data_IF_056855795953
#
_entry.id   IF_056855795953
#
_cell.length_a   1.000
_cell.length_b   1.000
_cell.length_c   1.000
_cell.angle_alpha   90.00
_cell.angle_beta   90.00
_cell.angle_gamma   90.00
#
_symmetry.space_group_name_H-M   'P 1'
#
loop_
_entity.id
_entity.type
_entity.pdbx_description
1 polymer ?
#
# COMPACT_ATOMS: atom_id res chain seq x y z
N UNK A 1 12.17 20.92 0.57
CA UNK A 1 13.13 21.15 2.11
C UNK A 1 13.20 20.32 3.18
N UNK A 2 14.12 20.05 3.35
CA UNK A 2 14.67 18.38 4.11
C UNK A 2 13.94 18.16 5.45
N UNK A 3 13.03 17.82 5.69
CA UNK A 3 13.13 17.85 7.22
C UNK A 3 13.63 16.70 7.52
N UNK A 4 15.08 16.80 8.53
CA UNK A 4 15.87 15.68 9.61
C UNK A 4 14.80 15.58 10.33
N UNK A 5 14.64 14.08 11.15
CA UNK A 5 13.92 13.94 13.00
C UNK A 5 14.37 12.75 12.86
N UNK A 6 15.44 12.79 13.75
CA UNK A 6 16.26 12.10 14.82
C UNK A 6 15.31 10.53 14.66
N UNK A 7 16.30 9.59 14.80
CA UNK A 7 16.43 8.43 16.15
C UNK A 7 17.62 7.80 16.35
N UNK A 8 18.11 8.10 17.47
CA UNK A 8 19.36 7.40 18.05
C UNK A 8 18.84 6.23 18.57
N UNK A 9 19.50 4.66 18.30
CA UNK A 9 19.57 3.62 19.13
C UNK A 9 20.91 2.93 18.22
N UNK A 10 22.15 2.84 18.69
CA UNK A 10 23.01 2.11 17.84
C UNK A 10 22.94 0.94 19.27
N UNK A 11 23.06 -0.44 18.31
CA UNK A 11 23.46 -1.85 18.83
C UNK A 11 24.00 -2.42 18.05
N UNK A 12 25.90 -2.69 18.50
CA UNK A 12 26.72 -3.55 17.97
C UNK A 12 27.38 -2.77 16.51
N UNK A 13 27.91 -1.76 16.70
CA UNK A 13 29.48 -1.59 16.02
C UNK A 13 29.80 -0.19 16.72
N UNK A 14 29.92 -0.31 18.31
CA UNK A 14 30.75 0.58 18.75
C UNK A 14 31.61 -0.49 20.05
N UNK A 15 32.67 -1.09 19.48
CA UNK A 15 33.64 -1.18 19.89
C UNK A 15 34.55 -0.50 19.90
N UNK A 16 34.67 0.10 21.32
CA UNK A 16 35.39 1.75 21.85
C UNK A 16 36.85 1.11 21.01
N UNK A 17 37.50 2.19 20.18
CA UNK A 17 39.07 1.72 19.68
C UNK A 17 39.30 2.66 18.87
N UNK A 18 38.24 3.08 17.95
CA UNK A 18 39.04 3.29 16.48
C UNK A 18 38.97 5.05 16.01
N UNK A 19 39.29 5.87 16.83
CA UNK A 19 39.22 7.06 16.38
C UNK A 19 40.67 7.40 16.62
N UNK A 20 41.54 6.69 16.90
CA UNK A 20 42.92 6.79 16.88
C UNK A 20 43.76 7.14 15.05
N UNK A 21 43.38 5.56 14.86
CA UNK A 21 43.86 5.48 13.38
C UNK A 21 43.16 5.86 12.21
N UNK A 22 42.11 6.31 12.39
CA UNK A 22 41.52 7.73 11.25
C UNK A 22 42.18 8.69 11.82
N UNK A 23 42.85 9.41 12.78
CA UNK A 23 43.32 10.58 13.00
C UNK A 23 44.97 10.06 12.84
N UNK A 24 45.36 9.42 12.56
CA UNK A 24 46.85 8.60 12.23
C UNK A 24 47.39 8.78 10.33
N UNK A 25 45.96 8.14 9.87
CA UNK A 25 45.91 8.22 8.40
C UNK A 25 45.48 9.76 7.78
N UNK A 26 45.00 10.40 8.39
CA UNK A 26 44.58 11.85 8.09
C UNK A 26 45.96 12.64 8.68
N UNK A 27 47.20 12.22 7.68
CA UNK A 27 47.93 13.61 7.80
C UNK A 27 49.04 13.65 8.51
N UNK A 28 49.26 12.55 9.52
CA UNK A 28 50.48 12.89 10.91
C UNK A 28 51.77 11.76 10.45
N UNK A 29 52.94 12.03 10.00
CA UNK A 29 54.45 11.18 10.31
C UNK A 29 54.69 9.91 9.89
N UNK A 30 55.36 10.15 9.05
CA UNK A 30 56.11 8.85 7.78
C UNK A 30 55.23 8.49 6.53
N UNK A 31 55.46 8.82 5.32
CA UNK A 31 55.67 8.44 4.14
C UNK A 31 55.66 6.92 4.28
N UNK A 32 54.71 6.12 3.97
CA UNK A 32 54.97 4.80 3.60
C UNK A 32 53.74 4.65 2.86
N UNK A 33 54.04 4.59 1.62
CA UNK A 33 53.36 4.41 0.10
C UNK A 33 52.00 3.20 0.37
N UNK A 34 50.99 4.15 0.14
CA UNK A 34 49.74 3.41 0.16
C UNK A 34 49.48 1.51 -0.63
N UNK A 35 49.57 0.78 0.25
CA UNK A 35 49.51 -0.81 -0.52
C UNK A 35 48.76 -0.39 -2.06
N UNK A 36 47.80 0.57 -2.52
CA UNK A 36 47.31 1.26 -3.53
C UNK A 36 48.17 1.83 -4.44
N UNK A 37 48.97 2.74 -3.67
CA UNK A 37 50.22 3.27 -4.20
C UNK A 37 51.41 2.62 -5.07
N UNK A 38 51.37 1.09 -4.35
CA UNK A 38 52.27 0.27 -4.70
C UNK A 38 51.75 -0.50 -5.46
N UNK A 39 50.29 -1.56 -5.70
CA UNK A 39 49.61 -1.78 -6.35
C UNK A 39 48.94 -1.08 -6.79
N UNK A 40 48.51 0.01 -7.88
CA UNK A 40 47.37 0.50 -8.76
C UNK A 40 46.58 -0.55 -9.40
N UNK A 41 46.98 -1.15 -10.33
CA UNK A 41 46.25 -2.32 -11.20
C UNK A 41 45.58 -2.99 -9.93
N UNK A 42 45.94 -3.60 -8.93
CA UNK A 42 45.25 -4.06 -7.97
C UNK A 42 43.36 -2.97 -7.04
N UNK A 43 44.31 -1.77 -7.04
CA UNK A 43 42.79 -0.88 -6.88
C UNK A 43 41.74 -0.89 -7.21
N UNK A 44 42.12 -0.63 -8.92
CA UNK A 44 41.22 -0.68 -10.22
C UNK A 44 39.94 -2.10 -10.16
N UNK A 45 41.00 -3.23 -9.96
CA UNK A 45 40.41 -4.65 -10.15
C UNK A 45 39.30 -5.08 -8.94
N UNK A 46 40.05 -4.22 -7.88
CA UNK A 46 39.20 -4.46 -6.56
C UNK A 46 37.76 -3.53 -6.34
N UNK A 47 38.06 -2.08 -6.76
CA UNK A 47 36.68 -1.40 -7.13
C UNK A 47 35.73 -1.96 -8.05
N UNK A 48 36.12 -2.90 -9.33
CA UNK A 48 35.37 -3.64 -10.21
C UNK A 48 34.44 -4.44 -9.93
N UNK A 49 35.43 -5.63 -8.83
CA UNK A 49 35.11 -6.75 -8.09
C UNK A 49 33.77 -6.26 -6.97
N UNK A 50 33.88 -5.51 -6.07
CA UNK A 50 32.70 -4.17 -5.04
C UNK A 50 32.05 -4.00 -6.18
N UNK A 51 31.93 -3.65 -7.12
CA UNK A 51 30.73 -3.31 -8.15
C UNK A 51 30.03 -4.26 -8.48
N UNK A 52 30.47 -4.89 -8.75
CA UNK A 52 29.72 -6.94 -9.77
C UNK A 52 29.51 -7.35 -8.51
N UNK A 53 30.28 -7.49 -7.19
CA UNK A 53 29.61 -8.65 -6.17
C UNK A 53 28.34 -7.39 -5.56
N UNK A 54 28.35 -6.31 -5.65
CA UNK A 54 27.61 -5.32 -5.24
C UNK A 54 26.13 -4.85 -6.18
N UNK A 55 26.11 -5.37 -7.27
CA UNK A 55 25.18 -5.51 -8.50
C UNK A 55 24.72 -6.98 -8.15
N UNK A 56 24.89 -7.32 -7.68
CA UNK A 56 24.04 -9.23 -7.26
C UNK A 56 23.05 -9.12 -6.56
N UNK A 57 21.49 -9.77 -7.04
CA UNK A 57 20.64 -9.65 -6.69
C UNK A 57 20.53 -10.36 -5.11
N UNK A 58 21.11 -10.88 -4.83
CA UNK A 58 21.38 -11.88 -3.43
C UNK A 58 21.75 -11.26 -2.49
N UNK A 59 22.98 -9.87 -2.62
CA UNK A 59 23.05 -8.94 -1.40
C UNK A 59 24.17 -9.15 -0.48
N UNK A 60 24.84 -10.42 -0.51
CA UNK A 60 25.62 -11.40 0.45
C UNK A 60 27.26 -11.02 0.49
N UNK A 61 27.56 -9.68 -0.18
CA UNK A 61 28.93 -9.17 0.26
C UNK A 61 29.51 -8.43 1.40
N UNK A 62 30.52 -9.15 2.01
CA UNK A 62 30.85 -8.92 3.16
C UNK A 62 32.79 -8.31 2.42
N UNK A 63 32.98 -7.06 3.80
CA UNK A 63 34.61 -6.88 3.73
C UNK A 63 35.04 -7.78 3.46
N UNK A 64 35.28 -9.29 3.75
CA UNK A 64 35.93 -10.16 4.02
C UNK A 64 36.13 -10.42 2.49
N UNK A 65 35.28 -10.60 1.96
CA UNK A 65 35.35 -11.01 0.41
C UNK A 65 36.20 -10.35 -0.67
N UNK A 66 36.15 -8.96 -0.20
CA UNK A 66 36.85 -7.81 -0.64
C UNK A 66 38.95 -8.30 -0.26
N UNK A 67 38.90 -8.48 0.82
CA UNK A 67 40.35 -9.19 1.73
C UNK A 67 40.48 -10.61 1.04
N UNK A 68 39.72 -11.50 0.83
CA UNK A 68 40.21 -12.47 0.02
C UNK A 68 40.06 -12.23 -1.34
N UNK A 69 39.71 -11.77 -2.17
CA UNK A 69 39.84 -10.96 -3.52
C UNK A 69 41.62 -10.28 -3.45
N UNK A 70 41.74 -9.68 -3.10
CA UNK A 70 42.96 -8.44 -2.85
C UNK A 70 44.27 -9.78 -2.59
N UNK A 71 43.81 -10.51 -1.35
CA UNK A 71 44.72 -11.34 -0.96
C UNK A 71 45.19 -12.48 -2.65
N UNK A 72 44.48 -12.98 -3.19
CA UNK A 72 44.50 -14.05 -3.96
C UNK A 72 44.66 -12.57 -5.50
N UNK A 73 44.75 -11.84 -5.59
CA UNK A 73 45.03 -10.62 -6.80
C UNK A 73 46.81 -10.62 -6.55
N UNK A 74 46.96 -10.20 -4.77
CA UNK A 74 48.52 -9.91 -5.05
C UNK A 74 49.31 -11.01 -5.32
N UNK A 75 49.20 -12.45 -4.84
CA UNK A 75 49.74 -13.75 -4.68
C UNK A 75 50.20 -14.14 -6.69
N UNK A 76 49.00 -13.88 -6.95
CA UNK A 76 49.09 -13.40 -8.93
C UNK A 76 49.84 -12.80 -9.47
N UNK A 77 49.74 -11.62 -9.03
CA UNK A 77 51.03 -10.51 -9.84
C UNK A 77 52.31 -10.90 -8.70
N UNK A 78 52.68 -10.75 -7.94
CA UNK A 78 53.52 -11.17 -7.38
C UNK A 78 54.69 -13.09 -7.55
N UNK A 79 54.03 -13.68 -7.95
CA UNK A 79 54.14 -14.67 -7.80
C UNK A 79 54.80 -15.38 -6.64
N UNK A 80 54.42 -14.90 -5.75
CA UNK A 80 54.98 -15.42 -4.50
C UNK A 80 54.02 -16.49 -3.51
N UNK A 81 54.48 -17.37 -3.61
CA UNK A 81 53.61 -18.87 -2.72
C UNK A 81 52.86 -18.00 -1.49
N UNK A 82 51.83 -18.20 -1.12
CA UNK A 82 51.21 -18.24 0.14
C UNK A 82 51.70 -19.12 1.33
N UNK A 83 52.10 -19.01 2.48
CA UNK A 83 52.07 -19.47 3.88
C UNK A 83 50.85 -20.20 4.08
N UNK A 84 51.03 -21.21 4.56
CA UNK A 84 49.24 -21.86 5.38
C UNK A 84 49.24 -21.36 6.17
N UNK A 85 48.00 -20.55 6.79
CA UNK A 85 47.51 -19.91 7.72
C UNK A 85 47.97 -18.50 7.87
N UNK A 86 48.69 -17.86 6.72
CA UNK A 86 48.96 -16.44 6.84
C UNK A 86 48.17 -15.21 6.82
N UNK A 87 47.91 -14.33 7.69
CA UNK A 87 47.24 -13.37 7.69
C UNK A 87 46.63 -13.18 6.05
N UNK A 88 45.46 -11.77 5.88
CA UNK A 88 45.72 -11.63 4.41
C UNK A 88 46.46 -10.01 4.14
N UNK A 89 47.00 -10.20 3.06
CA UNK A 89 47.70 -8.94 2.66
C UNK A 89 47.23 -7.81 2.83
N UNK A 90 45.97 -7.61 2.96
CA UNK A 90 45.11 -6.32 3.25
C UNK A 90 44.05 -6.62 4.09
N UNK A 91 43.97 -6.76 5.24
CA UNK A 91 42.90 -7.01 6.73
C UNK A 91 41.15 -6.90 6.30
N UNK A 92 40.50 -7.42 6.59
CA UNK A 92 39.10 -7.28 6.33
C UNK A 92 38.65 -5.80 6.73
N UNK A 93 39.50 -5.31 7.97
CA UNK A 93 39.44 -4.09 9.12
C UNK A 93 39.88 -3.42 7.90
N UNK A 94 41.42 -3.33 7.32
CA UNK A 94 41.57 -2.67 6.22
C UNK A 94 40.64 -2.19 4.73
N UNK A 95 40.05 -3.25 4.29
CA UNK A 95 39.45 -3.72 3.28
C UNK A 95 37.42 -2.79 3.51
N UNK A 96 37.33 -2.54 5.08
CA UNK A 96 36.20 -2.04 5.39
C UNK A 96 36.82 -0.37 5.55
N UNK A 97 37.80 0.20 5.64
CA UNK A 97 38.24 1.49 5.61
C UNK A 97 38.50 2.17 3.85
N UNK A 98 38.74 1.19 3.08
CA UNK A 98 39.02 1.13 1.17
C UNK A 98 37.38 1.27 0.97
N UNK A 99 37.00 0.66 1.53
CA UNK A 99 35.09 0.84 1.20
C UNK A 99 34.59 2.33 1.33
N UNK A 100 34.86 2.85 2.36
CA UNK A 100 34.64 4.25 3.05
C UNK A 100 35.43 5.35 2.07
N UNK A 101 36.64 4.98 1.68
CA UNK A 101 37.64 5.73 0.77
C UNK A 101 36.71 5.72 -0.42
N UNK A 102 36.85 4.49 -0.73
CA UNK A 102 36.16 4.44 -2.29
C UNK A 102 34.83 5.00 -2.09
N UNK A 103 33.79 5.12 -1.46
CA UNK A 103 32.25 6.03 -1.25
C UNK A 103 31.39 5.34 -1.40
N UNK A 104 31.70 3.92 -0.91
CA UNK A 104 30.77 2.80 0.04
C UNK A 104 30.08 3.84 1.30
N UNK A 105 28.36 4.07 1.30
CA UNK A 105 27.67 4.45 1.93
C UNK A 105 26.92 3.34 2.67
N UNK A 106 26.74 2.95 3.94
CA UNK A 106 25.39 1.80 4.63
C UNK A 106 24.65 2.54 4.58
N UNK A 107 23.25 2.97 4.05
CA UNK A 107 22.55 3.53 4.17
C UNK A 107 21.10 2.75 3.50
N UNK A 108 19.98 2.73 4.37
CA UNK A 108 19.39 1.77 3.82
C UNK A 108 18.69 2.48 2.52
N UNK A 109 18.01 1.26 1.97
CA UNK A 109 17.45 1.42 0.06
C UNK A 109 15.71 2.21 0.63
N UNK A 110 15.86 3.66 0.22
CA UNK A 110 14.75 4.47 -0.25
C UNK A 110 14.29 4.62 -1.33
N UNK A 111 14.37 3.66 -2.08
CA UNK A 111 13.76 3.47 -3.55
C UNK A 111 12.58 2.86 -3.58
N UNK A 112 11.23 3.82 -3.77
CA UNK A 112 10.09 3.17 -3.75
C UNK A 112 9.86 2.88 -5.10
N UNK A 113 9.34 1.89 -5.28
CA UNK A 113 9.00 1.24 -7.08
C UNK A 113 8.53 1.96 -8.02
N UNK A 114 7.22 2.90 -7.01
CA UNK A 114 5.91 3.59 -7.99
C UNK A 114 6.45 5.29 -8.32
N UNK A 115 7.61 5.42 -8.63
CA UNK A 115 7.79 7.22 -8.84
C UNK A 115 7.70 7.08 -10.33
N UNK A 116 7.62 6.77 -11.06
CA UNK A 116 7.20 6.81 -12.91
C UNK A 116 5.49 6.78 -13.17
N UNK A 117 5.15 6.98 -12.26
CA UNK A 117 3.75 7.02 -12.31
C UNK A 117 3.10 8.15 -11.76
N UNK A 118 3.53 9.11 -10.92
CA UNK A 118 2.95 10.36 -10.40
C UNK A 118 2.90 11.25 -11.09
N UNK A 119 3.41 11.69 -11.77
CA UNK A 119 3.44 12.91 -12.90
C UNK A 119 2.72 12.79 -13.99
N UNK A 120 2.01 11.24 -14.50
CA UNK A 120 0.99 11.06 -15.76
C UNK A 120 -0.15 12.32 -15.28
N UNK A 121 -0.26 13.27 -16.48
CA UNK A 121 -1.50 13.92 -16.52
C UNK A 121 -2.81 13.59 -15.97
N UNK A 122 -3.34 12.43 -16.14
CA UNK A 122 -4.06 11.96 -15.40
C UNK A 122 -4.03 11.68 -14.22
N UNK A 123 -2.93 11.46 -13.91
CA UNK A 123 -2.82 11.13 -12.34
C UNK A 123 -2.45 12.27 -11.48
N UNK A 124 -2.13 13.30 -12.14
CA UNK A 124 -1.95 14.74 -11.46
C UNK A 124 -3.55 15.21 -11.39
N UNK A 125 -4.23 15.38 -12.60
CA UNK A 125 -5.41 15.93 -12.44
C UNK A 125 -6.53 15.23 -11.31
N UNK A 126 -6.02 14.01 -11.29
CA UNK A 126 -6.85 13.20 -9.95
C UNK A 126 -6.68 13.53 -9.19
N UNK A 127 -5.10 13.77 -8.28
CA UNK A 127 -4.55 14.46 -7.38
C UNK A 127 -5.11 15.61 -7.22
N UNK A 128 -5.03 16.23 -7.75
CA UNK A 128 -5.65 17.68 -7.68
C UNK A 128 -6.93 17.73 -7.37
N UNK A 129 -7.94 16.98 -7.66
CA UNK A 129 -9.24 16.71 -7.52
C UNK A 129 -9.41 16.63 -6.08
N UNK A 130 -8.48 15.56 -5.94
CA UNK A 130 -8.85 14.78 -4.44
C UNK A 130 -8.34 15.99 -3.75
N UNK A 131 -7.12 16.21 -3.63
CA UNK A 131 -6.57 17.70 -2.77
C UNK A 131 -7.58 18.28 -2.76
N UNK A 132 -8.22 19.05 -3.87
CA UNK A 132 -9.17 19.94 -3.49
C UNK A 132 -10.11 19.94 -3.06
N UNK A 133 -10.85 18.84 -2.88
CA UNK A 133 -12.16 18.17 -2.46
C UNK A 133 -11.88 18.02 -0.71
N UNK A 134 -10.73 17.72 -0.24
CA UNK A 134 -10.06 17.67 0.97
C UNK A 134 -9.79 18.78 1.91
N UNK A 135 -9.36 19.62 0.84
CA UNK A 135 -9.33 21.29 1.50
C UNK A 135 -10.39 21.85 1.82
N UNK A 136 -11.39 21.99 0.69
CA UNK A 136 -12.78 22.52 0.78
C UNK A 136 -13.67 22.04 1.72
N UNK A 137 -13.50 20.44 2.50
CA UNK A 137 -14.37 20.35 3.40
C UNK A 137 -13.83 19.92 4.69
N UNK A 138 -12.13 20.21 4.82
CA UNK A 138 -11.25 19.76 6.39
C UNK A 138 -12.09 20.17 7.30
N UNK A 139 -13.00 21.36 7.57
CA UNK A 139 -13.55 22.08 8.81
C UNK A 139 -15.07 20.92 9.36
N UNK A 140 -15.27 19.86 8.24
CA UNK A 140 -16.38 18.78 8.57
C UNK A 140 -15.47 17.55 9.22
N UNK A 141 -14.05 17.61 9.41
CA UNK A 141 -13.51 16.38 9.63
C UNK A 141 -12.97 16.51 11.22
N UNK A 142 -12.96 15.84 12.30
CA UNK A 142 -12.20 15.58 13.74
C UNK A 142 -10.20 15.50 12.35
N UNK A 143 -9.76 16.79 12.78
CA UNK A 143 -8.77 17.10 12.54
C UNK A 143 -6.99 16.59 13.61
N UNK A 144 -6.11 16.74 13.43
CA UNK A 144 -5.04 17.00 14.82
C UNK A 144 -4.50 18.31 14.75
N UNK A 145 -4.85 18.77 15.69
CA UNK A 145 -3.21 20.05 15.82
C UNK A 145 -1.63 19.46 15.72
N UNK A 146 -1.01 20.80 15.28
CA UNK A 146 0.03 20.97 14.96
C UNK A 146 1.15 21.33 15.81
N UNK A 147 0.43 21.26 17.00
CA UNK A 147 1.63 21.20 18.32
C UNK A 147 2.46 20.47 18.46
N UNK A 148 3.46 20.31 19.54
CA UNK A 148 4.20 19.57 19.70
C UNK A 148 3.87 18.31 20.56
N UNK A 149 2.53 18.26 21.05
CA UNK A 149 1.46 16.74 21.39
C UNK A 149 0.13 16.86 20.66
N UNK A 150 0.71 15.78 19.80
CA UNK A 150 -1.09 15.93 18.81
C UNK A 150 -2.56 15.64 19.79
N UNK A 151 -2.97 16.39 19.41
CA UNK A 151 -4.55 16.23 20.11
C UNK A 151 -5.88 16.52 18.80
N UNK A 152 -6.87 15.60 19.11
CA UNK A 152 -7.98 16.02 18.37
C UNK A 152 -8.62 17.64 18.27
N UNK A 153 -8.95 17.83 16.87
CA UNK A 153 -9.45 19.31 17.00
C UNK A 153 -10.52 19.14 16.11
N UNK A 154 -11.65 19.14 17.25
CA UNK A 154 -13.12 18.91 16.85
C UNK A 154 -13.78 20.11 15.59
N UNK A 155 -14.28 18.86 14.60
CA UNK A 155 -14.67 20.51 13.46
C UNK A 155 -15.64 21.14 14.08
N UNK A 156 -15.59 21.94 12.99
CA UNK A 156 -16.95 23.29 13.30
C UNK A 156 -18.04 23.51 12.39
N UNK A 157 -18.07 22.68 11.15
CA UNK A 157 -19.14 22.53 10.50
C UNK A 157 -20.10 21.53 10.71
N UNK A 158 -21.50 21.76 10.04
CA UNK A 158 -22.16 20.62 10.06
C UNK A 158 -22.78 20.68 8.63
N UNK A 159 -22.86 19.53 8.41
CA UNK A 159 -23.25 17.62 8.99
C UNK A 159 -21.39 17.43 9.18
N UNK A 160 -20.86 16.97 10.32
CA UNK A 160 -19.77 16.50 10.72
C UNK A 160 -19.76 15.24 9.52
N UNK A 161 -18.45 14.88 8.98
CA UNK A 161 -17.66 13.77 8.34
C UNK A 161 -16.94 13.22 9.15
N UNK A 162 -17.21 11.84 9.25
CA UNK A 162 -16.25 10.59 9.47
C UNK A 162 -15.13 10.07 8.65
N UNK A 163 -14.07 10.01 8.16
CA UNK A 163 -13.58 9.44 7.51
C UNK A 163 -12.82 8.25 7.86
N UNK A 164 -12.92 7.43 7.28
CA UNK A 164 -12.52 5.90 7.17
C UNK A 164 -11.52 6.19 5.97
N UNK A 165 -10.05 5.01 5.83
CA UNK A 165 -9.26 4.61 5.28
C UNK A 165 -9.39 2.91 5.10
N UNK A 166 -9.30 2.65 3.77
CA UNK A 166 -9.40 0.74 3.80
C UNK A 166 -8.35 0.27 2.79
N UNK A 167 -7.44 -0.53 3.02
CA UNK A 167 -6.93 -1.33 2.23
C UNK A 167 -6.61 -2.66 2.56
N UNK A 168 -5.61 -3.57 1.78
CA UNK A 168 -4.92 -4.86 2.20
C UNK A 168 -3.60 -5.02 1.90
N UNK A 169 -3.33 -5.65 3.41
CA UNK A 169 -1.84 -6.20 3.40
C UNK A 169 -1.88 -7.15 3.87
N UNK A 170 -0.35 -8.23 2.91
CA UNK A 170 -0.26 -9.49 2.98
C UNK A 170 1.42 -8.96 4.05
N UNK A 171 1.14 -10.42 4.97
CA UNK A 171 2.37 -10.34 5.56
C UNK A 171 3.14 -11.39 5.02
N UNK A 172 4.17 -11.95 5.67
CA UNK A 172 4.94 -13.15 5.39
C UNK A 172 5.75 -13.93 6.12
N UNK A 173 5.88 -14.98 6.76
CA UNK A 173 6.59 -15.71 7.92
C UNK A 173 7.67 -15.29 7.85
N UNK A 174 8.30 -15.23 6.65
CA UNK A 174 9.76 -14.92 6.37
C UNK A 174 10.25 -13.05 6.04
N UNK A 175 9.21 -12.52 6.28
CA UNK A 175 9.69 -10.96 6.32
C UNK A 175 10.45 -10.68 7.54
N UNK A 176 11.91 -10.70 7.14
CA UNK A 176 13.07 -9.70 7.83
C UNK A 176 13.21 -8.17 7.76
N UNK A 177 13.86 -7.74 8.15
CA UNK A 177 14.27 -6.24 7.89
C UNK A 177 15.78 -6.76 7.31
N UNK A 178 16.14 -6.50 5.96
CA UNK A 178 17.30 -6.93 5.28
C UNK A 178 18.14 -5.84 6.36
N UNK A 179 19.12 -5.41 6.86
CA UNK A 179 20.30 -5.21 6.72
C UNK A 179 21.64 -5.18 5.71
N UNK A 180 21.63 -4.20 5.10
CA UNK A 180 22.54 -4.44 3.44
C UNK A 180 23.95 -3.49 3.02
N UNK A 181 24.67 -3.41 3.07
CA UNK A 181 25.75 -2.20 2.49
C UNK A 181 25.05 -2.25 0.66
N UNK A 182 25.50 -1.38 0.60
CA UNK A 182 25.45 -0.32 -0.91
C UNK A 182 26.36 -0.15 -1.70
N UNK A 183 26.04 -0.37 -3.04
CA UNK A 183 27.66 0.73 -3.62
C UNK A 183 26.40 0.83 -4.89
N UNK A 184 26.66 2.43 -5.63
CA UNK A 184 26.03 3.08 -6.63
C UNK A 184 24.69 2.63 -7.39
N UNK A 185 24.40 0.95 -7.37
CA UNK A 185 23.26 0.87 -7.79
C UNK A 185 22.19 0.11 -7.33
N UNK A 186 20.96 0.66 -7.16
CA UNK A 186 20.05 -0.01 -6.42
C UNK A 186 19.16 -1.53 -7.18
N UNK A 187 19.46 -2.60 -6.82
CA UNK A 187 18.19 -3.74 -6.84
C UNK A 187 17.12 -3.65 -6.29
N UNK A 188 15.43 -4.16 -6.83
CA UNK A 188 14.80 -4.00 -6.56
C UNK A 188 14.26 -5.54 -5.53
N UNK A 189 14.02 -5.46 -4.84
CA UNK A 189 13.71 -6.00 -3.72
C UNK A 189 12.24 -7.26 -4.25
N UNK A 190 12.43 -8.85 -4.23
CA UNK A 190 11.29 -9.86 -4.26
C UNK A 190 10.82 -9.27 -3.04
N UNK A 191 9.29 -9.73 -3.18
CA UNK A 191 8.10 -9.54 -2.09
C UNK A 191 8.73 -11.13 -1.02
N UNK A 192 8.28 -10.88 0.19
CA UNK A 192 8.98 -11.75 0.82
C UNK A 192 9.00 -13.32 1.05
N UNK A 193 9.86 -13.75 1.41
CA UNK A 193 9.87 -15.66 1.58
C UNK A 193 8.59 -15.68 2.48
N UNK A 194 7.84 -17.31 2.64
CA UNK A 194 7.35 -17.88 3.86
C UNK A 194 5.79 -18.15 3.32
N UNK A 195 5.38 -18.49 4.30
CA UNK A 195 3.61 -18.59 4.16
C UNK A 195 2.87 -17.02 4.51
N UNK A 196 1.83 -16.86 3.90
CA UNK A 196 1.24 -15.73 3.34
C UNK A 196 0.23 -15.68 4.29
N UNK A 197 0.12 -14.38 5.05
CA UNK A 197 -1.11 -14.14 4.98
C UNK A 197 -1.71 -12.27 5.01
N UNK A 198 -3.14 -12.43 4.29
CA UNK A 198 -3.46 -11.20 4.13
C UNK A 198 -4.41 -10.76 4.93
N UNK A 199 -4.65 -9.47 5.19
CA UNK A 199 -5.39 -8.65 6.60
C UNK A 199 -6.17 -7.55 5.46
N UNK A 200 -7.36 -7.48 5.90
CA UNK A 200 -7.75 -6.29 5.17
C UNK A 200 -8.65 -5.34 6.12
N UNK A 201 -8.67 -3.98 6.30
CA UNK A 201 -9.15 -3.51 7.64
C UNK A 201 -9.02 -1.80 7.59
N UNK A 202 -10.23 -1.26 8.42
CA UNK A 202 -10.79 0.01 8.20
C UNK A 202 -10.18 1.29 9.39
N UNK A 203 -8.94 1.84 8.95
CA UNK A 203 -8.74 2.91 9.43
C UNK A 203 -9.60 4.19 9.99
N UNK A 204 -9.88 4.04 11.17
CA UNK A 204 -10.88 5.35 11.28
C UNK A 204 -10.53 6.60 11.96
N UNK A 205 -10.83 8.02 11.04
CA UNK A 205 -10.37 9.19 12.11
C UNK A 205 -11.26 9.49 13.07
N UNK A 206 -11.18 8.95 14.16
CA UNK A 206 -12.00 9.09 14.66
C UNK A 206 -12.03 9.42 16.15
N UNK A 207 -12.32 9.98 17.37
CA UNK A 207 -11.76 9.96 18.59
C UNK A 207 -11.41 8.98 19.59
N UNK A 208 -12.90 8.01 18.91
CA UNK A 208 -13.41 6.80 20.11
C UNK A 208 -11.97 5.49 19.38
N UNK A 209 -11.30 5.65 18.52
CA UNK A 209 -10.71 4.76 18.06
C UNK A 209 -10.00 4.85 16.49
N UNK A 210 -8.89 4.49 16.05
CA UNK A 210 -8.50 4.18 15.02
C UNK A 210 -9.05 3.06 14.24
N UNK A 211 -10.24 1.97 15.16
CA UNK A 211 -10.63 0.83 14.23
C UNK A 211 -11.89 0.84 14.75
N UNK A 212 -12.59 0.37 13.51
CA UNK A 212 -14.35 0.17 13.68
C UNK A 212 -14.58 -1.18 13.90
N UNK A 213 -15.06 -1.06 15.36
CA UNK A 213 -15.81 -2.22 15.92
C UNK A 213 -16.85 -1.77 16.84
N UNK A 214 -18.33 -2.85 16.50
CA UNK A 214 -19.25 -2.53 17.68
C UNK A 214 -18.86 -2.84 19.08
N UNK A 215 -19.23 -1.84 19.85
CA UNK A 215 -19.76 -2.78 21.00
C UNK A 215 -20.70 -3.85 21.83
N UNK A 216 -20.37 -4.70 22.35
CA UNK A 216 -21.16 -6.00 22.66
C UNK A 216 -23.07 -5.73 22.43
N UNK A 217 -23.37 -4.43 23.17
CA UNK A 217 -24.81 -4.37 23.03
C UNK A 217 -25.05 -3.67 21.28
N UNK A 218 -24.40 -2.95 20.78
CA UNK A 218 -24.53 -3.16 18.95
C UNK A 218 -24.33 -3.60 17.98
N UNK A 219 -23.39 -4.85 18.66
CA UNK A 219 -23.48 -6.16 17.76
C UNK A 219 -24.42 -7.12 17.91
N UNK A 220 -24.93 -7.08 19.42
CA UNK A 220 -26.29 -8.14 19.36
C UNK A 220 -27.17 -7.69 18.45
N UNK A 221 -27.38 -6.39 18.51
CA UNK A 221 -28.46 -5.69 17.89
C UNK A 221 -28.54 -5.45 16.39
N UNK A 222 -26.89 -5.65 15.64
CA UNK A 222 -26.73 -5.70 14.66
C UNK A 222 -27.18 -7.53 13.51
N UNK A 223 -26.49 -8.18 14.49
CA UNK A 223 -26.66 -9.83 13.99
C UNK A 223 -28.66 -10.11 14.26
N UNK A 224 -28.95 -9.71 15.08
CA UNK A 224 -30.62 -9.84 15.26
C UNK A 224 -31.17 -8.93 14.07
N UNK A 225 -31.06 -8.60 13.28
CA UNK A 225 -31.35 -7.33 12.05
C UNK A 225 -30.85 -8.42 10.82
N UNK A 226 -29.54 -8.36 10.83
CA UNK A 226 -28.73 -8.88 9.64
C UNK A 226 -28.01 -10.00 9.99
N UNK A 227 -28.82 -11.34 9.90
CA UNK A 227 -28.35 -12.68 9.64
C UNK A 227 -27.24 -13.25 9.37
N UNK A 228 -26.67 -12.06 8.05
CA UNK A 228 -25.43 -12.67 7.16
C UNK A 228 -24.50 -12.49 8.22
N UNK A 229 -24.43 -11.56 9.21
CA UNK A 229 -23.09 -11.25 9.74
C UNK A 229 -22.58 -12.47 10.91
N UNK A 230 -23.74 -13.60 11.14
CA UNK A 230 -23.38 -14.25 11.92
C UNK A 230 -23.04 -15.59 10.91
N UNK A 231 -23.00 -16.06 9.56
CA UNK A 231 -23.05 -16.76 8.42
C UNK A 231 -21.52 -16.89 8.49
N UNK A 232 -20.82 -18.18 8.49
CA UNK A 232 -19.89 -18.27 7.85
C UNK A 232 -19.46 -17.75 6.27
N UNK A 233 -18.51 -17.33 6.15
CA UNK A 233 -17.89 -17.20 4.32
C UNK A 233 -16.61 -17.30 4.38
N UNK A 234 -16.03 -17.26 3.19
CA UNK A 234 -14.69 -17.52 2.27
C UNK A 234 -13.21 -16.88 3.41
N UNK A 235 -14.34 -15.90 4.21
CA UNK A 235 -12.81 -14.98 4.76
C UNK A 235 -12.99 -14.86 6.32
N UNK A 236 -11.94 -14.61 6.80
CA UNK A 236 -12.38 -14.77 8.80
C UNK A 236 -12.54 -14.06 9.16
N UNK A 237 -13.33 -13.13 9.88
CA UNK A 237 -13.31 -12.02 10.36
C UNK A 237 -13.29 -11.85 11.53
N UNK A 238 -12.45 -10.54 12.57
CA UNK A 238 -12.09 -10.68 13.63
C UNK A 238 -13.82 -10.24 14.30
N UNK A 239 -13.85 -10.69 15.46
CA UNK A 239 -15.27 -10.59 16.43
C UNK A 239 -15.44 -9.05 16.46
N UNK A 240 -17.12 -8.82 16.52
CA UNK A 240 -17.50 -7.23 15.97
C UNK A 240 -17.08 -6.32 15.52
N UNK A 241 -15.95 -6.97 14.29
CA UNK A 241 -15.39 -5.82 13.30
C UNK A 241 -15.63 -6.21 11.74
N UNK A 242 -15.37 -5.21 10.94
CA UNK A 242 -15.32 -5.51 9.36
C UNK A 242 -13.87 -6.10 9.38
N UNK A 243 -13.13 -5.76 9.92
CA UNK A 243 -11.11 -7.08 9.43
C UNK A 243 -11.45 -8.01 9.48
N UNK A 244 -11.13 -8.44 8.08
CA UNK A 244 -11.21 -9.70 7.43
C UNK A 244 -9.56 -9.71 6.94
N UNK A 245 -9.44 -11.54 7.22
CA UNK A 245 -8.02 -11.47 7.22
C UNK A 245 -8.14 -13.40 6.25
N UNK A 246 -7.88 -13.58 4.91
CA UNK A 246 -7.30 -14.66 4.67
C UNK A 246 -5.99 -15.32 4.56
N UNK A 247 -5.65 -16.84 4.66
CA UNK A 247 -4.17 -17.36 4.28
C UNK A 247 -3.74 -17.29 2.67
N UNK A 248 -2.67 -16.64 2.64
CA UNK A 248 -2.59 -16.85 1.08
C UNK A 248 -1.37 -17.69 1.05
N UNK A 249 -1.62 -19.05 0.34
CA UNK A 249 -0.79 -20.31 0.24
C UNK A 249 -2.06 -21.70 -0.54
N UNK A 250 -3.10 -21.43 -0.37
CA UNK A 250 -4.81 -21.88 -0.38
C UNK A 250 -5.18 -21.73 -1.39
N UNK A 251 -4.65 -20.68 -2.76
CA UNK A 251 -5.45 -20.19 -3.83
C UNK A 251 -6.57 -18.95 -3.29
N UNK A 252 -6.24 -18.69 -1.98
CA UNK A 252 -7.34 -17.36 -1.26
C UNK A 252 -6.24 -16.43 -1.60
N UNK A 253 -7.21 -15.08 -1.93
CA UNK A 253 -6.74 -13.41 -2.14
C UNK A 253 -8.34 -13.05 -1.75
N UNK A 254 -8.02 -11.22 -1.42
CA UNK A 254 -9.64 -10.63 -1.80
C UNK A 254 -9.38 -10.11 -3.31
N UNK A 255 -10.18 -10.62 -4.06
CA UNK A 255 -10.92 -10.21 -4.92
C UNK A 255 -11.84 -9.63 -4.82
N UNK A 256 -12.26 -9.02 -5.86
CA UNK A 256 -13.70 -7.89 -5.94
C UNK A 256 -15.26 -8.35 -4.93
N UNK A 257 -15.40 -9.65 -4.82
CA UNK A 257 -16.54 -10.32 -4.78
C UNK A 257 -16.49 -10.00 -3.06
N UNK A 258 -15.19 -10.62 -2.65
CA UNK A 258 -14.91 -10.70 -1.17
C UNK A 258 -14.90 -9.05 -0.51
N UNK A 259 -14.36 -8.36 -1.28
CA UNK A 259 -14.02 -6.66 -0.85
C UNK A 259 -15.51 -6.11 -0.43
N UNK A 260 -16.14 -6.61 -1.97
CA UNK A 260 -17.54 -6.05 -1.55
C UNK A 260 -18.61 -6.70 -0.49
N UNK A 261 -18.00 -7.86 -0.52
CA UNK A 261 -18.65 -8.89 1.10
C UNK A 261 -18.37 -7.84 2.35
N UNK A 262 -17.14 -7.49 2.48
CA UNK A 262 -16.65 -6.88 3.26
C UNK A 262 -17.00 -5.63 3.66
N UNK A 263 -17.04 -4.97 2.90
CA UNK A 263 -17.93 -3.38 2.70
C UNK A 263 -19.28 -3.73 2.99
N UNK A 264 -20.11 -4.82 2.68
CA UNK A 264 -21.75 -4.84 2.80
C UNK A 264 -21.67 -4.71 4.70
N UNK A 265 -20.70 -5.78 5.04
CA UNK A 265 -20.77 -6.15 6.23
C UNK A 265 -20.30 -4.42 6.99
N UNK A 266 -19.76 -4.29 6.63
CA UNK A 266 -19.85 -2.65 7.37
C UNK A 266 -20.55 -1.68 7.42
N UNK A 267 -20.96 -1.99 6.18
CA UNK A 267 -22.12 -0.96 6.20
C UNK A 267 -23.66 -1.22 7.02
N UNK A 268 -23.66 -3.22 7.28
CA UNK A 268 -24.84 -2.90 7.84
C UNK A 268 -24.02 -3.07 9.22
N UNK A 269 -23.06 -2.63 9.85
CA UNK A 269 -22.29 -2.81 11.25
C UNK A 269 -22.64 -0.87 11.69
N UNK A 270 -22.48 -0.10 10.31
CA UNK A 270 -22.41 0.93 10.58
C UNK A 270 -23.72 2.26 10.86
N UNK A 271 -24.83 1.70 10.46
CA UNK A 271 -26.60 1.49 11.19
C UNK A 271 -26.63 1.74 12.69
N UNK A 272 -25.84 0.61 13.30
CA UNK A 272 -25.46 0.30 14.96
C UNK A 272 -24.51 1.46 16.05
N UNK A 273 -23.55 1.87 15.32
CA UNK A 273 -22.53 2.75 15.80
C UNK A 273 -23.21 3.80 15.93
N UNK A 274 -23.36 3.90 18.00
CA UNK A 274 -24.25 5.31 18.43
C UNK A 274 -23.72 6.57 17.88
N UNK A 275 -21.99 6.33 17.98
CA UNK A 275 -21.17 7.25 18.19
C UNK A 275 -20.94 7.91 16.46
N UNK A 276 -21.79 7.40 15.47
CA UNK A 276 -21.51 7.69 14.10
C UNK A 276 -22.41 7.80 13.40
N UNK A 277 -23.88 8.12 14.33
CA UNK A 277 -25.08 8.39 13.96
C UNK A 277 -25.98 9.37 13.43
N UNK A 278 -24.81 10.08 13.12
CA UNK A 278 -25.04 11.83 12.85
C UNK A 278 -24.20 12.82 11.93
N UNK A 279 -23.29 11.22 11.46
CA UNK A 279 -21.79 11.80 10.82
C UNK A 279 -22.23 11.01 9.40
N UNK A 280 -21.83 11.94 8.35
CA UNK A 280 -21.58 11.54 6.96
C UNK A 280 -20.30 10.82 7.17
N UNK A 281 -20.28 9.21 6.14
CA UNK A 281 -19.58 8.08 6.12
C UNK A 281 -18.60 8.52 4.70
N UNK A 282 -17.59 8.47 4.89
CA UNK A 282 -16.63 8.87 3.64
C UNK A 282 -15.88 7.58 3.83
N UNK A 283 -15.27 6.82 2.67
CA UNK A 283 -14.47 5.78 3.24
C UNK A 283 -13.16 6.19 1.30
N UNK A 284 -12.19 6.31 1.86
CA UNK A 284 -10.88 6.05 1.22
C UNK A 284 -10.52 4.78 0.91
N UNK A 285 -10.45 4.73 -0.49
CA UNK A 285 -9.90 3.22 -1.19
C UNK A 285 -8.41 3.49 -1.75
N UNK A 286 -7.66 2.50 -1.95
CA UNK A 286 -6.99 2.25 -3.30
C UNK A 286 -7.29 1.92 -4.68
N UNK A 287 -6.61 3.19 -5.60
CA UNK A 287 -7.59 2.91 -7.46
C UNK A 287 -6.64 1.77 -7.59
N UNK A 288 -7.15 0.17 -7.25
CA UNK A 288 -6.85 -0.93 -7.82
C UNK A 288 -7.96 -1.65 -8.11
N UNK A 289 -7.38 -2.91 -9.32
CA UNK A 289 -8.82 -3.24 -9.73
C UNK A 289 -9.67 -3.84 -8.90
N UNK A 290 -9.66 -4.27 -7.96
CA UNK A 290 -10.48 -5.10 -7.10
C UNK A 290 -11.36 -4.03 -6.31
N UNK A 291 -10.91 -2.87 -6.48
CA UNK A 291 -12.03 -1.85 -5.97
C UNK A 291 -12.46 -1.10 -7.24
N UNK A 292 -12.49 -1.20 -8.38
CA UNK A 292 -12.47 -0.47 -9.30
C UNK A 292 -13.66 -1.46 -10.02
N UNK A 293 -13.84 -2.67 -9.73
CA UNK A 293 -14.40 -3.70 -11.13
C UNK A 293 -15.75 -2.82 -11.06
N UNK A 294 -16.10 -2.82 -12.27
CA UNK A 294 -17.52 -2.39 -12.95
C UNK A 294 -18.18 -3.58 -12.87
N UNK A 295 -19.90 -3.47 -12.64
CA UNK A 295 -20.64 -4.63 -12.56
C UNK A 295 -20.44 -4.89 -14.22
N UNK A 296 -20.35 -4.21 -15.28
CA UNK A 296 -20.66 -4.63 -16.88
C UNK A 296 -19.80 -3.85 -17.64
N UNK A 297 -19.18 -4.23 -19.03
CA UNK A 297 -18.73 -3.57 -19.73
C UNK A 297 -19.71 -2.81 -21.20
N UNK A 298 -19.73 -1.65 -21.59
CA UNK A 298 -20.36 -1.57 -23.00
C UNK A 298 -19.94 -1.91 -24.04
N UNK A 299 -19.00 -2.95 -23.94
CA UNK A 299 -17.56 -3.35 -25.29
C UNK A 299 -19.03 -4.87 -25.33
N UNK A 300 -18.81 -5.34 -23.67
CA UNK A 300 -19.72 -6.30 -24.10
C UNK A 300 -21.56 -6.61 -24.43
N UNK A 301 -21.87 -5.62 -24.49
CA UNK A 301 -22.99 -5.35 -25.47
C UNK A 301 -23.04 -5.09 -26.95
N UNK A 302 -23.79 -5.96 -27.28
CA UNK A 302 -24.59 -5.75 -29.33
C UNK A 302 -25.31 -4.62 -29.37
N UNK A 303 -25.40 -4.22 -30.53
CA UNK A 303 -26.14 -3.12 -31.12
C UNK A 303 -27.40 -3.45 -31.26
N UNK A 304 -27.71 -4.32 -31.50
CA UNK A 304 -29.58 -4.37 -32.16
C UNK A 304 -30.24 -5.83 -30.62
N UNK A 305 -31.26 -5.61 -30.77
CA UNK A 305 -32.15 -6.80 -30.20
C UNK A 305 -31.25 -7.98 -30.50
N UNK A 306 -31.27 -9.16 -29.44
CA UNK A 306 -31.32 -10.67 -29.87
C UNK A 306 -29.59 -10.72 -29.77
N UNK A 307 -28.67 -9.59 -29.61
CA UNK A 307 -27.16 -9.37 -29.68
C UNK A 307 -26.73 -9.36 -28.09
N UNK A 308 -25.62 -9.50 -27.81
CA UNK A 308 -24.69 -9.80 -26.53
C UNK A 308 -25.45 -8.95 -25.70
N UNK A 309 -25.72 -9.28 -24.62
CA UNK A 309 -26.01 -8.51 -23.50
C UNK A 309 -25.28 -9.49 -21.95
N UNK A 310 -24.36 -9.39 -21.13
CA UNK A 310 -24.08 -9.30 -20.03
C UNK A 310 -24.52 -9.86 -19.27
N UNK A 311 -25.55 -9.16 -18.80
CA UNK A 311 -26.64 -8.70 -17.40
C UNK A 311 -27.88 -8.50 -17.79
N UNK A 312 -28.94 -8.83 -16.69
CA UNK A 312 -29.84 -9.09 -17.18
C UNK A 312 -30.41 -7.68 -16.75
N UNK A 313 -29.91 -7.18 -15.78
CA UNK A 313 -30.68 -6.15 -15.20
C UNK A 313 -29.69 -4.78 -15.25
N UNK A 314 -29.77 -3.45 -15.24
CA UNK A 314 -29.10 -1.90 -15.29
C UNK A 314 -29.56 -1.92 -13.66
N UNK A 315 -29.28 -1.88 -12.74
CA UNK A 315 -29.27 -0.56 -11.62
C UNK A 315 -28.23 0.83 -11.54
N UNK A 316 -29.05 1.62 -11.54
CA UNK A 316 -28.87 3.03 -11.71
C UNK A 316 -29.13 4.26 -10.52
N UNK A 317 -28.85 5.44 -10.58
CA UNK A 317 -29.07 6.04 -9.31
C UNK A 317 -29.43 7.75 -9.94
N UNK A 318 -30.56 8.29 -10.18
CA UNK A 318 -31.10 9.55 -10.84
C UNK A 318 -31.84 10.36 -10.11
N UNK A 319 -31.27 11.42 -9.85
CA UNK A 319 -32.11 12.43 -8.24
C UNK A 319 -32.30 11.94 -7.12
N UNK A 320 -31.63 11.04 -6.92
CA UNK A 320 -31.78 10.01 -5.24
C UNK A 320 -32.54 9.09 -5.69
N UNK A 321 -33.27 8.65 -6.26
CA UNK A 321 -33.87 7.72 -6.53
C UNK A 321 -33.58 6.12 -7.45
N UNK A 322 -33.38 5.25 -6.81
CA UNK A 322 -33.03 4.02 -7.59
C UNK A 322 -33.59 3.58 -8.97
N UNK A 323 -33.09 3.44 -9.93
CA UNK A 323 -33.50 2.83 -11.27
C UNK A 323 -33.36 1.67 -11.55
N UNK A 324 -34.01 1.03 -12.12
CA UNK A 324 -33.49 -0.52 -12.84
C UNK A 324 -34.57 -0.83 -13.93
N UNK A 325 -33.02 -0.99 -15.19
CA UNK A 325 -33.56 -1.21 -16.53
C UNK A 325 -33.17 -2.67 -16.54
N UNK A 326 -34.27 -3.46 -17.08
CA UNK A 326 -34.42 -4.77 -17.33
C UNK A 326 -33.49 -4.94 -19.43
N UNK A 327 -32.62 -5.62 -18.90
CA UNK A 327 -31.54 -5.80 -20.59
C UNK A 327 -32.34 -6.77 -21.39
N UNK A 328 -33.05 -7.59 -20.71
CA UNK A 328 -33.87 -8.13 -21.54
C UNK A 328 -35.67 -7.70 -21.50
N UNK A 329 -35.85 -8.53 -22.88
CA UNK A 329 -37.59 -8.30 -23.19
C UNK A 329 -38.37 -8.99 -21.84
N UNK A 330 -39.25 -8.88 -21.00
CA UNK A 330 -39.90 -9.57 -20.29
C UNK A 330 -41.22 -9.78 -20.99
N UNK A 331 -41.84 -9.68 -21.92
CA UNK A 331 -42.84 -10.05 -22.76
C UNK A 331 -42.65 -9.59 -23.97
N UNK A 332 -44.13 -9.67 -25.07
CA UNK A 332 -44.37 -9.40 -26.44
C UNK A 332 -43.28 -10.36 -27.59
N UNK A 333 -43.13 -10.33 -28.69
CA UNK A 333 -42.64 -11.02 -29.70
C UNK A 333 -40.80 -10.94 -29.40
N UNK A 334 -40.53 -9.96 -28.57
CA UNK A 334 -38.92 -10.34 -28.55
C UNK A 334 -38.37 -11.01 -26.87
N UNK A 335 -39.77 -11.75 -26.73
CA UNK A 335 -39.44 -11.69 -25.29
C UNK A 335 -38.18 -12.95 -25.01
N UNK A 336 -37.69 -12.50 -24.02
CA UNK A 336 -35.92 -13.76 -23.10
C UNK A 336 -34.95 -13.18 -24.38
N UNK A 337 -34.96 -11.89 -25.37
CA UNK A 337 -33.84 -11.79 -26.46
C UNK A 337 -33.46 -10.47 -25.41
N UNK A 338 -32.13 -10.20 -25.79
CA UNK A 338 -31.60 -8.93 -25.33
C UNK A 338 -32.16 -7.68 -25.72
N UNK A 339 -31.92 -6.50 -25.22
CA UNK A 339 -32.62 -5.43 -25.99
C UNK A 339 -31.50 -4.63 -26.62
N UNK A 340 -30.05 -5.20 -26.42
CA UNK A 340 -28.84 -4.29 -27.05
C UNK A 340 -28.99 -2.84 -26.96
N UNK A 341 -28.09 -1.91 -27.31
CA UNK A 341 -27.31 -0.64 -26.95
C UNK A 341 -28.47 0.10 -27.85
N UNK A 342 -29.55 -0.21 -29.13
CA UNK A 342 -30.07 0.78 -29.54
C UNK A 342 -31.24 1.12 -28.96
N UNK A 343 -31.92 -0.08 -28.42
CA UNK A 343 -33.15 -0.16 -27.03
C UNK A 343 -32.77 0.48 -25.84
N UNK A 344 -31.88 -0.16 -25.65
CA UNK A 344 -31.68 0.09 -24.16
C UNK A 344 -31.55 2.83 -24.24
N UNK A 345 -31.04 2.61 -25.22
CA UNK A 345 -30.89 4.44 -25.42
C UNK A 345 -32.57 4.59 -25.16
N UNK A 346 -33.29 4.11 -26.48
CA UNK A 346 -34.43 4.23 -26.39
C UNK A 346 -35.72 4.34 -24.92
N UNK A 347 -34.97 2.75 -24.08
CA UNK A 347 -35.69 3.33 -22.66
C UNK A 347 -34.73 3.93 -21.64
N UNK A 348 -33.97 4.73 -22.09
CA UNK A 348 -33.19 5.27 -21.12
C UNK A 348 -33.91 7.05 -21.74
N UNK A 349 -34.10 7.30 -22.87
CA UNK A 349 -34.66 8.31 -23.77
C UNK A 349 -33.50 8.96 -24.44
N UNK A 350 -32.76 8.61 -24.34
CA UNK A 350 -31.19 9.01 -25.03
C UNK A 350 -31.50 8.94 -26.56
N UNK A 351 -31.52 9.88 -27.33
CA UNK A 351 -32.04 10.72 -28.46
C UNK A 351 -30.91 9.77 -29.23
N UNK A 352 -31.00 8.86 -30.34
CA UNK A 352 -29.73 8.24 -31.41
C UNK A 352 -30.05 9.12 -32.94
N UNK A 353 -29.11 9.49 -33.48
CA UNK A 353 -29.14 9.83 -35.15
C UNK A 353 -29.97 8.21 -35.72
N UNK A 354 -30.57 8.39 -37.03
CA UNK A 354 -31.23 7.30 -37.42
C UNK A 354 -30.34 6.08 -38.50
N UNK A 355 -28.92 6.95 -38.38
CA UNK A 355 -27.86 5.98 -38.79
C UNK A 355 -26.67 6.22 -37.91
N UNK A 356 -25.96 4.88 -36.81
CA UNK A 356 -25.44 5.72 -35.66
C UNK A 356 -24.96 4.26 -35.75
N UNK A 357 -23.15 4.17 -35.95
CA UNK A 357 -22.49 3.14 -35.80
C UNK A 357 -22.28 2.57 -34.10
N UNK A 358 -22.22 1.38 -33.92
CA UNK A 358 -21.62 1.00 -32.66
C UNK A 358 -20.85 1.39 -31.36
N UNK A 359 -19.88 1.88 -31.90
CA UNK A 359 -18.74 2.52 -31.34
C UNK A 359 -19.30 4.12 -31.17
N UNK A 360 -20.08 4.95 -32.05
CA UNK A 360 -20.89 6.34 -31.77
C UNK A 360 -21.90 6.04 -30.51
N UNK A 361 -22.38 4.66 -30.29
CA UNK A 361 -23.34 4.76 -29.16
C UNK A 361 -22.52 4.22 -27.86
N UNK A 362 -21.35 3.75 -27.64
CA UNK A 362 -20.83 3.83 -26.92
C UNK A 362 -19.68 4.82 -26.08
N UNK A 363 -19.84 6.21 -27.12
CA UNK A 363 -19.23 7.29 -26.85
C UNK A 363 -20.19 8.02 -26.15
N UNK A 364 -21.63 7.98 -26.40
CA UNK A 364 -22.92 8.63 -25.99
C UNK A 364 -23.57 8.12 -24.44
N UNK A 365 -23.38 6.70 -24.52
CA UNK A 365 -23.63 5.99 -23.34
C UNK A 365 -23.48 6.40 -21.94
N UNK A 366 -22.30 6.93 -22.08
CA UNK A 366 -20.92 6.59 -20.67
C UNK A 366 -21.28 8.48 -20.28
N UNK A 367 -22.42 9.07 -20.78
CA UNK A 367 -22.66 10.35 -20.04
C UNK A 367 -23.99 10.03 -19.58
N UNK A 368 -24.84 9.43 -19.89
CA UNK A 368 -26.35 8.61 -18.98
C UNK A 368 -25.91 8.08 -18.11
N UNK A 369 -26.45 8.49 -16.89
CA UNK A 369 -26.06 7.78 -15.18
C UNK A 369 -26.11 6.74 -15.31
N UNK A 370 -26.92 5.59 -16.16
CA UNK A 370 -26.75 4.35 -15.81
C UNK A 370 -26.00 3.61 -16.76
N UNK A 371 -24.83 4.29 -17.57
CA UNK A 371 -24.30 3.71 -18.22
C UNK A 371 -22.24 5.02 -17.46
N UNK A 372 -22.49 5.21 -16.66
CA UNK A 372 -21.55 6.07 -15.80
C UNK A 372 -20.62 5.14 -15.36
N UNK A 373 -19.14 5.32 -15.50
CA UNK A 373 -18.42 4.08 -15.28
C UNK A 373 -18.05 4.12 -13.44
N UNK A 374 -19.40 4.03 -12.75
CA UNK A 374 -19.20 3.54 -11.35
C UNK A 374 -18.87 1.94 -10.97
N UNK A 375 -18.41 1.85 -10.46
CA UNK A 375 -18.04 0.59 -9.62
C UNK A 375 -18.91 0.45 -9.14
N UNK A 376 -18.64 -1.54 -8.99
CA UNK A 376 -19.74 -2.14 -7.91
C UNK A 376 -19.58 -1.38 -6.40
N UNK A 377 -18.88 -0.98 -6.21
CA UNK A 377 -18.13 -0.36 -4.92
C UNK A 377 -18.94 1.10 -4.66
N UNK A 378 -18.87 2.13 -5.56
CA UNK A 378 -19.49 3.20 -5.68
C UNK A 378 -20.90 2.95 -5.76
N UNK A 379 -21.42 1.88 -6.12
CA UNK A 379 -22.89 2.03 -6.30
C UNK A 379 -23.77 1.58 -4.97
N UNK A 380 -22.47 0.02 -4.38
CA UNK A 380 -22.86 0.27 -2.76
C UNK A 380 -23.03 1.01 -1.75
N UNK A 381 -21.89 2.03 -1.96
CA UNK A 381 -21.95 3.65 -1.34
C UNK A 381 -23.17 4.34 -0.96
N UNK A 382 -23.38 4.49 -2.38
CA UNK A 382 -24.99 5.30 -3.02
C UNK A 382 -25.90 4.59 -2.18
N UNK A 383 -26.30 3.56 -2.62
CA UNK A 383 -27.01 2.41 -1.71
C UNK A 383 -27.26 2.70 -0.09
N UNK A 384 -25.92 2.71 0.51
CA UNK A 384 -25.91 2.91 1.24
C UNK A 384 -25.63 4.39 2.31
N UNK A 385 -25.50 5.58 1.43
CA UNK A 385 -25.46 6.83 1.62
C UNK A 385 -24.08 7.14 2.28
N UNK A 386 -23.03 6.34 1.58
CA UNK A 386 -21.41 5.94 2.18
C UNK A 386 -21.19 7.10 1.01
N UNK A 387 -20.14 7.62 0.96
CA UNK A 387 -19.58 8.27 -0.36
C UNK A 387 -18.44 7.04 -0.05
N UNK A 388 -17.35 6.63 -1.06
CA UNK A 388 -16.67 6.05 -1.34
C UNK A 388 -15.25 7.07 -2.61
N UNK A 389 -14.22 7.66 -1.95
CA UNK A 389 -13.24 7.95 -2.30
C UNK A 389 -12.01 7.43 -2.78
N UNK A 390 -11.39 7.43 -4.24
CA UNK A 390 -10.25 6.49 -4.90
C UNK A 390 -9.12 7.54 -4.52
N UNK A 391 -8.05 7.03 -3.63
CA UNK A 391 -6.79 7.83 -3.52
C UNK A 391 -6.31 7.58 -5.39
N UNK A 392 -5.64 8.91 -5.51
CA UNK A 392 -4.58 9.25 -6.51
C UNK A 392 -4.01 7.96 -6.57
N UNK A 393 -3.51 7.35 -7.68
CA UNK A 393 -2.69 6.70 -8.32
C UNK A 393 -1.55 6.69 -7.90
N UNK A 394 -0.04 5.34 -6.93
CA UNK A 394 1.17 5.68 -6.70
C UNK A 394 0.92 6.73 -5.66
N UNK A 395 0.61 7.41 -5.08
CA UNK A 395 0.25 8.44 -4.24
C UNK A 395 0.02 7.88 -2.66
N UNK A 396 0.50 6.57 -2.15
CA UNK A 396 0.05 6.18 -1.16
C UNK A 396 0.27 7.04 0.27
N UNK A 397 1.05 8.06 0.53
CA UNK A 397 0.98 8.70 1.18
C UNK A 397 -0.65 9.68 1.59
N UNK A 398 -1.24 9.49 0.28
CA UNK A 398 -2.66 9.90 0.32
C UNK A 398 -3.68 9.12 1.29
N UNK A 399 -3.09 7.98 0.95
CA UNK A 399 -3.92 7.01 2.09
C UNK A 399 -3.42 6.39 3.45
N UNK A 400 -4.20 6.97 4.61
CA UNK A 400 -3.29 7.36 5.90
C UNK A 400 -2.79 5.50 6.55
N UNK A 401 -4.44 4.34 5.79
CA UNK A 401 -3.71 2.90 6.55
C UNK A 401 -2.48 2.09 6.03
N UNK A 402 -1.90 3.20 4.94
CA UNK A 402 -0.47 2.64 4.34
C UNK A 402 0.12 2.64 5.73
N UNK A 403 0.22 4.18 6.39
CA UNK A 403 1.43 3.83 7.70
C UNK A 403 0.84 3.01 8.65
N UNK A 404 -0.20 2.49 8.24
CA UNK A 404 -0.47 1.40 9.95
C UNK A 404 -0.01 -0.07 9.74
N UNK A 405 -0.06 -0.30 7.94
CA UNK A 405 0.74 -1.26 7.36
C UNK A 405 2.23 -1.18 7.75
N UNK A 406 2.41 -0.36 7.09
CA UNK A 406 3.84 0.49 7.56
C UNK A 406 4.76 -0.03 8.97
N UNK A 407 3.79 0.34 9.99
CA UNK A 407 3.69 0.57 11.63
C UNK A 407 3.94 -1.22 12.09
N UNK A 408 2.67 -2.12 11.06
CA UNK A 408 2.63 -3.14 12.11
C UNK A 408 3.53 -4.18 11.48
N UNK A 409 4.09 -3.68 9.79
CA UNK A 409 4.98 -4.58 9.46
C UNK A 409 7.02 -4.05 9.99
N UNK A 410 6.69 -3.23 10.33
CA UNK A 410 7.85 -2.96 11.47
C UNK A 410 7.97 -3.01 12.56
N UNK A 411 6.47 -3.74 13.55
CA UNK A 411 6.24 -3.99 14.37
C UNK A 411 6.59 -5.70 14.38
N UNK A 412 6.24 -6.09 13.61
CA UNK A 412 6.75 -8.08 13.06
C UNK A 412 7.99 -8.17 12.60
N UNK A 413 8.57 -7.44 11.58
CA UNK A 413 10.03 -7.66 11.57
C UNK A 413 10.73 -7.72 12.30
N UNK A 414 10.90 -6.61 13.53
CA UNK A 414 11.77 -6.38 14.64
C UNK A 414 11.68 -7.49 15.72
N UNK A 415 10.96 -8.50 15.92
CA UNK A 415 10.29 -9.61 17.03
C UNK A 415 10.13 -10.85 16.11
N UNK A 416 10.10 -10.98 14.99
CA UNK A 416 9.72 -12.73 14.29
C UNK A 416 10.80 -12.96 14.31
N UNK A 417 10.58 -14.51 14.79
CA UNK A 417 11.20 -16.01 14.74
C UNK A 417 11.27 -16.60 12.88
N UNK A 418 10.57 -15.94 12.06
CA UNK A 418 9.98 -16.46 10.75
C UNK A 418 9.19 -17.92 10.88
N UNK A 419 8.83 -17.99 12.16
CA UNK A 419 7.75 -18.74 11.97
C UNK A 419 6.29 -17.96 11.67
N UNK A 420 5.13 -19.16 11.47
CA UNK A 420 4.01 -18.65 11.10
C UNK A 420 3.10 -18.30 12.57
N UNK A 421 3.41 -19.04 12.95
CA UNK A 421 2.24 -19.01 14.04
C UNK A 421 2.55 -17.55 15.25
N UNK A 422 3.82 -17.72 15.31
CA UNK A 422 4.87 -16.17 15.84
C UNK A 422 4.17 -15.25 15.18
N UNK A 423 4.17 -14.74 13.66
CA UNK A 423 3.77 -13.85 13.43
C UNK A 423 2.52 -13.12 13.50
N UNK A 424 1.55 -14.27 13.61
CA UNK A 424 0.05 -14.14 13.42
C UNK A 424 -0.33 -13.34 14.84
N UNK A 425 0.55 -14.14 15.70
CA UNK A 425 0.33 -13.18 17.03
C UNK A 425 1.02 -11.78 17.20
N UNK A 426 1.93 -11.66 16.58
CA UNK A 426 2.58 -10.70 16.53
C UNK A 426 1.59 -9.53 15.70
N UNK A 427 0.98 -9.87 14.63
CA UNK A 427 0.17 -8.80 13.97
C UNK A 427 -0.95 -8.56 15.40
N UNK A 428 -1.59 -9.15 15.66
CA UNK A 428 -2.51 -8.85 17.06
C UNK A 428 -1.73 -7.85 17.83
N UNK A 429 -0.45 -8.11 18.68
CA UNK A 429 0.00 -7.32 19.56
C UNK A 429 0.52 -6.26 18.54
N UNK A 430 0.54 -6.34 17.73
CA UNK A 430 0.70 -4.62 16.97
C UNK A 430 -0.27 -3.82 16.91
N UNK A 431 -1.74 -4.43 16.86
CA UNK A 431 -2.71 -3.33 16.66
C UNK A 431 -3.31 -3.04 17.84
N UNK A 432 -2.71 -3.85 18.70
CA UNK A 432 -2.86 -3.25 20.20
C UNK A 432 -1.72 -2.20 20.60
N UNK A 433 -1.00 -2.22 20.61
CA UNK A 433 0.30 -1.59 20.26
C UNK A 433 0.36 -0.13 19.70
N UNK A 434 -0.61 -0.24 18.53
CA UNK A 434 -1.08 0.97 17.67
C UNK A 434 -1.68 2.12 18.32
N UNK A 435 -2.90 1.49 18.73
CA UNK A 435 -3.78 2.02 19.88
C UNK A 435 -3.16 2.86 21.07
N UNK A 436 -2.19 1.86 21.50
CA UNK A 436 -1.46 2.32 22.96
C UNK A 436 -0.97 3.63 23.07
N UNK A 437 -0.11 3.39 21.81
CA UNK A 437 1.16 4.41 21.37
C UNK A 437 0.86 5.61 21.08
N UNK A 438 -0.97 5.45 20.58
CA UNK A 438 -1.46 6.65 19.96
C UNK A 438 -1.21 7.16 18.29
N UNK A 439 -0.63 6.03 17.49
CA UNK A 439 0.40 5.91 16.25
C UNK A 439 -0.90 6.58 15.28
N UNK A 440 -1.88 6.22 15.30
CA UNK A 440 -3.11 6.98 14.19
C UNK A 440 -3.02 8.48 14.06
N UNK A 441 -2.87 9.39 15.66
CA UNK A 441 -3.22 10.76 15.05
C UNK A 441 -1.70 11.17 14.42
N UNK A 442 -0.34 10.50 14.54
CA UNK A 442 0.65 11.29 13.90
C UNK A 442 0.01 10.72 12.82
N UNK A 443 -0.62 9.38 12.33
CA UNK A 443 -0.86 9.26 10.15
C UNK A 443 -1.94 10.51 9.97
N UNK A 444 -2.75 10.30 11.11
CA UNK A 444 -4.20 11.13 10.57
C UNK A 444 -3.18 12.81 10.15
N UNK A 445 -2.61 13.39 11.18
CA UNK A 445 -1.90 14.55 11.04
C UNK A 445 -0.92 14.39 9.73
N UNK A 446 -0.04 13.47 9.39
CA UNK A 446 0.78 13.50 8.21
C UNK A 446 -0.37 13.50 7.07
N UNK A 447 -1.04 12.76 7.20
CA UNK A 447 -2.30 12.80 5.93
C UNK A 447 -2.89 14.29 5.80
N UNK A 448 -3.18 14.65 6.73
CA UNK A 448 -3.48 16.65 6.46
C UNK A 448 -2.66 17.63 5.68
N UNK A 449 -1.23 17.54 6.55
CA UNK A 449 -0.61 17.67 6.14
C UNK A 449 0.45 17.80 4.68
N UNK A 450 -0.08 16.28 4.18
CA UNK A 450 0.25 15.91 2.93
C UNK A 450 -0.94 16.64 1.83
N UNK A 451 -2.12 16.73 2.21
CA UNK A 451 -2.83 17.20 1.83
C UNK A 451 -2.83 19.13 1.35
N UNK A 452 -1.85 19.77 2.27
CA UNK A 452 -1.76 21.19 2.62
C UNK A 452 -0.42 21.68 1.87
#
# INVERSE_FOLDING_TARGET
>A
MSLRLFDIKWENVGDKGDYGEFSNDLRGSKQTDSFYDTFPETEADAKAFVVQACSQKSGKFKALDLAQFIDEKYYELTGIKKQIGGDFIRSERSCRLDLRRWGAKFEANSQRPYFEGHERDDVVKHRNEFIGYFLAHKDYYDTITDGEIPMWKIPIQNPLRILIFHDESTFRSGEVRPKLVFWRKYTVFSKGRGRSHMISDFLVQHPSGPFFELSENEWKEATAKYITLSVDSDVTYIDRTATASINIGTDAYFDNDTVLGQFERLFQMLEFKQEYKHNQIEIVVDNVRTHTAKSYSLQEFGKNIGTSGPIEQIEYVENGVQKVIDCYFKGGENKGKSKGLVELCKVLGVQLPAKIKLDDIRDILPTHRAFQNATKLEMLGIKNKIKIIYCPKYHCELNAIEGLWCNQKGFVRSRTDQSFDKMIKLISESRINFVERKIALKLFRRFWRAIE
#
